data_IF_562839323590
#
_entry.id   IF_562839323590
#
_cell.length_a   1.000
_cell.length_b   1.000
_cell.length_c   1.000
_cell.angle_alpha   90.00
_cell.angle_beta   90.00
_cell.angle_gamma   90.00
#
_symmetry.space_group_name_H-M   'P 1'
#
loop_
_entity.id
_entity.type
_entity.pdbx_description
1 polymer ?
#
# COMPACT_ATOMS: atom_id res chain seq x y z
N UNK A 1 -7.65 4.13 21.35
CA UNK A 1 -7.46 4.63 19.88
C UNK A 1 -8.32 4.51 18.93
N UNK A 2 -8.11 6.13 18.03
CA UNK A 2 -9.59 6.18 17.37
C UNK A 2 -10.08 4.86 16.37
N UNK A 3 -8.97 4.38 16.26
CA UNK A 3 -9.23 3.23 14.95
C UNK A 3 -10.24 2.42 15.50
N UNK A 4 -10.16 1.66 17.08
CA UNK A 4 -10.75 0.74 17.41
C UNK A 4 -12.44 0.85 17.39
N UNK A 5 -13.14 2.67 17.14
CA UNK A 5 -14.47 2.44 17.11
C UNK A 5 -14.89 2.54 15.81
N UNK A 6 -14.39 2.28 14.92
CA UNK A 6 -14.59 2.51 13.32
C UNK A 6 -14.69 0.96 12.93
N UNK A 7 -16.14 0.69 12.15
CA UNK A 7 -16.17 -0.46 11.47
C UNK A 7 -14.98 -1.24 10.71
N UNK A 8 -14.80 -2.58 10.79
CA UNK A 8 -13.27 -2.78 9.58
C UNK A 8 -13.77 -2.90 7.93
N UNK A 9 -15.25 -3.00 7.60
CA UNK A 9 -15.61 -2.72 6.62
C UNK A 9 -15.21 -0.91 5.83
N UNK A 10 -15.74 -0.50 7.15
CA UNK A 10 -15.60 1.33 6.44
C UNK A 10 -14.24 1.88 6.54
N UNK A 11 -13.24 0.98 7.16
CA UNK A 11 -11.72 1.20 7.13
C UNK A 11 -11.18 1.00 5.82
N UNK A 12 -11.57 -0.18 5.43
CA UNK A 12 -11.12 -0.52 3.72
C UNK A 12 -11.49 0.30 2.79
N UNK A 13 -13.05 0.68 3.00
CA UNK A 13 -13.30 1.44 2.03
C UNK A 13 -12.73 3.05 2.16
N UNK A 14 -12.45 3.49 3.56
CA UNK A 14 -12.31 5.11 3.59
C UNK A 14 -10.99 4.87 3.20
N UNK A 15 -10.21 3.61 3.46
CA UNK A 15 -8.44 3.81 2.83
C UNK A 15 -8.07 4.09 1.63
N UNK A 16 -9.40 3.22 1.13
CA UNK A 16 -9.57 2.68 -0.64
C UNK A 16 -9.71 4.56 -1.50
N UNK A 17 -10.61 4.95 -0.81
CA UNK A 17 -10.98 6.60 -1.41
C UNK A 17 -9.73 7.24 -1.08
N UNK A 18 -9.34 7.05 0.34
CA UNK A 18 -8.30 8.33 0.33
C UNK A 18 -7.06 7.92 -0.75
N UNK A 19 -6.39 6.35 -0.78
CA UNK A 19 -6.01 5.64 -2.03
C UNK A 19 -6.23 6.29 -3.38
N UNK A 20 -7.56 6.68 -3.73
CA UNK A 20 -7.63 7.00 -5.17
C UNK A 20 -7.34 8.95 -4.90
N UNK A 21 -7.55 9.01 -3.86
CA UNK A 21 -7.22 10.64 -4.19
C UNK A 21 -5.52 11.24 -3.62
N UNK A 22 -4.88 10.69 -2.92
CA UNK A 22 -3.74 10.89 -2.67
C UNK A 22 -2.59 10.61 -3.56
N UNK A 23 -2.76 9.57 -4.44
CA UNK A 23 -1.53 9.33 -5.46
C UNK A 23 -1.34 10.14 -6.57
N UNK A 24 -2.20 11.10 -7.39
CA UNK A 24 -1.86 11.62 -8.42
C UNK A 24 -1.67 12.94 -8.25
N UNK A 25 -1.71 13.37 -7.21
CA UNK A 25 -1.34 14.70 -6.65
C UNK A 25 0.16 14.25 -6.09
N UNK A 26 0.55 13.70 -5.22
CA UNK A 26 1.67 13.36 -4.81
C UNK A 26 2.60 12.87 -5.59
N UNK A 27 2.49 11.88 -6.49
CA UNK A 27 3.83 11.15 -7.18
C UNK A 27 4.07 12.37 -8.48
N UNK A 28 3.10 12.77 -9.07
CA UNK A 28 3.41 13.77 -10.19
C UNK A 28 4.19 14.89 -9.14
N UNK A 29 4.14 15.23 -8.20
CA UNK A 29 4.50 16.38 -7.03
C UNK A 29 6.21 16.00 -6.82
N UNK A 30 6.20 14.46 -6.22
CA UNK A 30 7.86 14.30 -6.51
C UNK A 30 8.75 13.74 -7.42
N UNK A 31 8.31 13.32 -8.63
CA UNK A 31 8.75 12.55 -9.73
C UNK A 31 8.61 12.78 -10.82
N UNK A 32 7.43 14.14 -10.88
CA UNK A 32 7.48 14.67 -12.51
C UNK A 32 6.57 13.73 -13.34
N UNK A 33 6.63 12.53 -13.34
CA UNK A 33 6.17 12.04 -14.32
C UNK A 33 5.26 10.42 -13.19
N UNK A 34 4.08 10.17 -13.77
CA UNK A 34 3.48 8.91 -13.21
C UNK A 34 3.59 7.37 -14.37
N UNK A 35 4.58 6.70 -14.09
CA UNK A 35 5.10 5.94 -14.50
C UNK A 35 5.67 4.49 -13.69
N UNK A 36 5.82 3.37 -13.51
CA UNK A 36 5.92 2.70 -12.76
C UNK A 36 7.23 2.27 -11.62
N UNK A 37 7.88 3.14 -12.57
CA UNK A 37 9.52 3.02 -11.54
C UNK A 37 9.30 4.30 -10.66
N UNK A 38 8.77 5.58 -10.73
CA UNK A 38 8.43 6.66 -10.43
C UNK A 38 7.55 6.20 -9.26
N UNK A 39 6.38 5.24 -9.45
CA UNK A 39 5.65 4.72 -8.59
C UNK A 39 6.26 3.86 -7.63
N UNK A 40 7.00 2.94 -7.87
CA UNK A 40 7.72 2.19 -6.93
C UNK A 40 8.79 2.68 -6.24
N UNK A 41 9.23 4.08 -6.53
CA UNK A 41 10.27 4.33 -5.55
C UNK A 41 9.36 5.68 -4.79
N UNK A 42 8.24 6.22 -5.02
CA UNK A 42 6.90 6.60 -4.24
C UNK A 42 6.74 5.87 -3.34
N UNK A 43 6.04 4.57 -3.44
CA UNK A 43 5.79 3.59 -2.86
C UNK A 43 7.14 3.20 -1.97
N UNK A 44 7.74 2.88 -1.98
CA UNK A 44 9.51 2.81 -1.30
C UNK A 44 9.50 3.89 -0.03
N UNK A 45 9.45 5.24 -0.53
CA UNK A 45 9.43 6.15 0.13
C UNK A 45 9.16 6.40 1.31
N UNK A 46 7.55 5.99 0.95
CA UNK A 46 6.33 6.38 1.86
C UNK A 46 6.37 4.96 2.94
N UNK A 47 7.05 4.14 2.63
CA UNK A 47 6.77 2.81 3.64
C UNK A 47 8.00 3.03 4.70
N UNK A 48 8.97 3.40 3.81
CA UNK A 48 9.89 3.96 4.84
C UNK A 48 9.88 4.91 6.21
N UNK A 49 8.72 5.86 5.60
CA UNK A 49 8.14 6.87 6.83
C UNK A 49 7.04 5.72 7.94
N UNK A 50 6.85 4.49 7.52
CA UNK A 50 6.03 3.74 7.96
C UNK A 50 6.53 2.91 9.12
N UNK A 51 7.49 2.74 8.78
CA UNK A 51 8.28 1.73 9.88
C UNK A 51 9.11 0.57 9.01
N UNK A 52 9.40 -0.40 9.59
CA UNK A 52 10.08 -1.46 8.75
C UNK A 52 9.44 -2.34 7.46
N UNK A 53 9.94 -2.02 6.67
CA UNK A 53 9.36 -3.20 5.68
C UNK A 53 9.92 -3.81 4.58
N UNK A 54 9.97 -5.21 4.44
CA UNK A 54 10.85 -5.81 3.65
C UNK A 54 10.68 -6.07 1.90
N UNK A 55 11.17 -5.85 0.74
CA UNK A 55 11.11 -5.90 -0.63
C UNK A 55 12.05 -6.86 -1.10
N UNK A 56 11.15 -8.13 -1.99
CA UNK A 56 12.04 -8.91 -2.20
C UNK A 56 11.43 -8.81 -4.28
N UNK A 57 12.12 -8.88 -4.83
CA UNK A 57 11.46 -8.39 -6.82
C UNK A 57 12.33 -9.36 -7.36
N UNK A 58 11.48 -10.33 -8.06
CA UNK A 58 11.63 -11.60 -8.95
C UNK A 58 10.75 -11.53 -10.45
N UNK A 59 11.47 -11.33 -11.90
CA UNK A 59 11.14 -11.13 -13.03
C UNK A 59 9.88 -10.22 -13.05
N UNK A 60 9.94 -9.17 -12.67
CA UNK A 60 8.82 -8.06 -12.51
C UNK A 60 7.81 -7.97 -11.55
N UNK A 61 8.21 -9.17 -10.79
CA UNK A 61 7.01 -9.40 -9.73
C UNK A 61 7.53 -8.89 -8.31
N UNK A 62 6.93 -7.89 -8.01
CA UNK A 62 7.52 -7.43 -6.50
C UNK A 62 6.88 -7.93 -5.01
N UNK A 63 7.24 -7.86 -4.60
CA UNK A 63 6.95 -8.95 -3.04
C UNK A 63 7.12 -7.74 -1.89
N UNK A 64 6.18 -7.43 -0.93
CA UNK A 64 6.37 -6.51 0.21
C UNK A 64 6.12 -7.00 1.66
N UNK A 65 6.92 -7.12 2.58
CA UNK A 65 6.26 -7.44 4.05
C UNK A 65 6.22 -5.90 4.92
N UNK A 66 5.42 -5.68 5.52
CA UNK A 66 5.79 -5.01 6.27
C UNK A 66 5.26 -4.91 7.44
N UNK A 67 6.26 -4.63 8.43
CA UNK A 67 6.00 -4.67 10.09
C UNK A 67 5.19 -3.42 10.71
N UNK A 68 4.23 -3.67 11.32
CA UNK A 68 3.60 -2.52 11.97
C UNK A 68 3.16 -2.84 13.39
N UNK A 69 3.33 -1.99 14.35
CA UNK A 69 2.78 -2.59 15.98
C UNK A 69 1.63 -1.51 16.52
N UNK A 70 0.53 -1.79 15.60
CA UNK A 70 -0.33 -0.60 15.97
C UNK A 70 -1.59 -1.65 16.15
N UNK A 71 -2.12 -2.32 15.25
CA UNK A 71 -3.36 -3.46 15.20
C UNK A 71 -3.69 -3.91 14.29
N UNK A 72 -4.61 -4.95 13.87
CA UNK A 72 -5.22 -5.75 12.66
C UNK A 72 -6.14 -4.02 12.07
N UNK A 73 -6.93 -3.56 12.59
CA UNK A 73 -7.56 -2.17 11.85
C UNK A 73 -6.76 -1.34 11.06
N UNK A 74 -4.91 -1.22 11.64
CA UNK A 74 -4.35 -0.36 10.66
C UNK A 74 -3.51 -1.65 9.73
N UNK A 75 -3.12 -3.04 10.01
CA UNK A 75 -3.54 -3.91 8.09
C UNK A 75 -4.29 -3.79 7.39
N UNK A 76 -6.02 -3.63 7.67
CA UNK A 76 -7.09 -3.50 7.23
C UNK A 76 -6.92 -2.18 6.17
N UNK A 77 -6.31 -0.85 6.99
CA UNK A 77 -6.48 0.42 6.62
C UNK A 77 -4.73 -0.02 5.40
N UNK A 78 -3.86 -0.47 5.81
CA UNK A 78 -2.64 -0.51 4.91
C UNK A 78 -3.15 -1.14 3.78
N UNK A 79 -3.70 -2.24 3.83
CA UNK A 79 -4.56 -3.39 2.35
C UNK A 79 -5.52 -2.38 1.46
N UNK A 80 -6.54 -1.86 2.19
CA UNK A 80 -7.31 -1.01 1.51
C UNK A 80 -6.79 0.40 0.81
N UNK A 81 -6.15 0.83 1.24
CA UNK A 81 -5.26 1.81 1.01
C UNK A 81 -3.77 1.45 0.10
N UNK A 82 -3.23 0.54 0.17
CA UNK A 82 -1.88 0.05 -1.04
C UNK A 82 -2.55 -0.26 -2.04
N UNK A 83 -3.48 -1.89 -1.48
CA UNK A 83 -4.21 -1.84 -3.07
C UNK A 83 -5.04 -1.07 -3.80
N UNK A 84 -5.94 -0.29 -3.66
CA UNK A 84 -5.95 1.17 -4.34
C UNK A 84 -5.71 1.81 -5.26
N UNK A 85 -4.26 1.80 -4.43
CA UNK A 85 -2.80 2.85 -5.06
C UNK A 85 -2.49 1.56 -6.34
N UNK A 86 -2.10 0.74 -5.70
CA UNK A 86 -1.11 -0.20 -6.56
C UNK A 86 -1.76 -0.17 -7.84
N UNK A 87 -3.35 -0.80 -7.68
CA UNK A 87 -3.74 -1.15 -8.97
C UNK A 87 -4.72 -0.24 -9.58
N UNK A 88 -4.58 1.08 -9.32
CA UNK A 88 -5.11 1.91 -9.68
C UNK A 88 -3.80 3.13 -11.03
N UNK A 89 -2.42 2.51 -10.42
CA UNK A 89 -1.74 3.23 -11.09
C UNK A 89 -0.71 2.12 -12.38
N UNK A 90 -0.85 1.19 -11.54
CA UNK A 90 0.08 0.09 -12.17
C UNK A 90 -0.77 -0.89 -12.94
N UNK A 91 -2.41 -0.93 -12.70
CA UNK A 91 -3.39 -1.12 -13.75
C UNK A 91 -3.02 -2.93 -13.52
N UNK A 92 -2.67 -3.21 -12.71
CA UNK A 92 -2.08 -4.39 -12.05
C UNK A 92 -2.96 -4.88 -10.48
N UNK A 93 -3.32 -6.02 -10.33
CA UNK A 93 -3.98 -6.85 -9.01
C UNK A 93 -2.88 -6.99 -8.15
N UNK A 94 -3.21 -6.18 -6.83
CA UNK A 94 -2.68 -6.92 -5.93
C UNK A 94 -3.35 -8.04 -4.97
N UNK A 95 -2.03 -9.31 -4.71
CA UNK A 95 -2.48 -10.60 -4.20
C UNK A 95 -1.90 -10.54 -2.86
N UNK A 96 -3.16 -10.15 -1.61
CA UNK A 96 -2.39 -10.47 -1.01
C UNK A 96 -2.24 -12.13 -0.03
N UNK A 97 -0.96 -12.15 -0.06
CA UNK A 97 -0.27 -13.15 0.80
C UNK A 97 -0.76 -13.60 2.53
N UNK A 98 -0.38 -12.60 3.29
CA UNK A 98 -0.80 -12.84 4.65
C UNK A 98 -0.70 -11.08 5.50
N UNK A 99 -2.49 -11.66 6.07
CA UNK A 99 -2.95 -10.36 6.97
C UNK A 99 -3.01 -10.85 8.66
N UNK A 100 -1.98 -10.10 9.47
CA UNK A 100 -2.12 -10.37 10.77
C UNK A 100 -2.40 -8.82 11.28
N UNK A 101 -2.59 -8.83 12.71
CA UNK A 101 -2.57 -7.92 13.39
C UNK A 101 -1.43 -6.68 13.74
N UNK A 102 -0.21 -7.02 13.30
CA UNK A 102 0.99 -6.57 13.12
C UNK A 102 2.06 -6.39 12.07
N UNK A 103 1.26 -7.22 10.69
CA UNK A 103 2.05 -7.51 9.03
C UNK A 103 1.11 -7.88 8.13
N UNK A 104 1.53 -7.18 7.51
CA UNK A 104 0.71 -7.25 6.07
C UNK A 104 1.96 -7.69 4.81
N UNK A 105 1.49 -8.93 4.05
CA UNK A 105 2.24 -9.38 2.86
C UNK A 105 1.65 -9.07 1.90
N UNK A 106 2.31 -8.84 0.88
CA UNK A 106 1.35 -8.65 -0.67
C UNK A 106 2.38 -8.84 -1.86
N UNK A 107 1.86 -9.13 -3.13
CA UNK A 107 2.53 -8.99 -4.39
C UNK A 107 2.19 -8.65 -5.12
N UNK A 108 2.33 -7.55 -6.09
CA UNK A 108 1.85 -7.40 -7.17
C UNK A 108 2.97 -7.76 -9.04
N UNK A 109 2.80 -7.82 -9.82
CA UNK A 109 3.24 -7.77 -10.85
C UNK A 109 3.13 -6.05 -11.88
N UNK A 110 4.57 -5.89 -12.04
CA UNK A 110 4.44 -4.62 -12.95
C UNK A 110 4.48 -5.26 -14.44
N UNK A 111 3.89 -4.61 -15.76
CA UNK A 111 4.24 -5.36 -16.85
C UNK A 111 4.96 -4.12 -17.56
#
# INVERSE_FOLDING_TARGET
>A
MWLSRIPEDAIVQDAAQLGQLVIKEFVVYFFQELDATSFINFLELWLSTQGEFRKNSNMGTYYYTIHHNVNKKYSLFLEGFLFTVIENVLLTKVNMTELTPNLISFSFEVK
#
